data_IF_447200266885
#
_entry.id   IF_447200266885
#
_cell.length_a   1.000
_cell.length_b   1.000
_cell.length_c   1.000
_cell.angle_alpha   90.00
_cell.angle_beta   90.00
_cell.angle_gamma   90.00
#
_symmetry.space_group_name_H-M   'P 1'
#
loop_
_entity.id
_entity.type
_entity.pdbx_description
1 polymer ?
#
# COMPACT_ATOMS: atom_id res chain seq x y z
N UNK A 1 9.49 16.52 9.09
CA UNK A 1 8.89 15.52 9.48
C UNK A 1 10.00 14.02 10.20
N UNK A 2 10.35 13.79 11.94
CA UNK A 2 11.15 12.92 11.73
C UNK A 2 10.37 11.19 11.48
N UNK A 3 11.03 10.53 10.75
CA UNK A 3 10.46 9.53 10.28
C UNK A 3 10.59 8.24 12.03
N UNK A 4 10.02 8.03 12.80
CA UNK A 4 10.32 6.54 13.38
C UNK A 4 9.96 5.52 13.06
N UNK A 5 10.86 4.34 13.08
CA UNK A 5 10.88 3.27 12.75
C UNK A 5 10.19 2.49 14.23
N UNK A 6 8.88 1.84 14.18
CA UNK A 6 8.06 1.07 14.87
C UNK A 6 8.44 -0.14 15.03
N UNK A 7 8.72 -0.79 13.97
CA UNK A 7 8.97 -2.19 13.89
C UNK A 7 9.77 -2.54 12.48
N UNK A 8 9.41 -4.10 12.22
CA UNK A 8 10.15 -4.46 10.90
C UNK A 8 8.96 -5.40 10.66
N UNK A 9 8.42 -6.17 9.90
CA UNK A 9 7.50 -6.95 8.79
C UNK A 9 8.12 -8.28 8.81
N UNK A 10 9.26 -8.23 9.24
CA UNK A 10 10.23 -9.58 8.07
C UNK A 10 11.50 -9.23 7.17
N UNK A 11 12.29 -9.99 6.75
CA UNK A 11 13.40 -9.82 5.99
C UNK A 11 12.83 -9.43 4.34
N UNK A 12 13.68 -8.63 4.13
CA UNK A 12 13.34 -8.19 2.84
C UNK A 12 13.53 -9.23 1.78
N UNK A 13 14.03 -9.85 1.65
CA UNK A 13 13.97 -10.94 0.37
C UNK A 13 12.86 -11.99 0.78
N UNK A 14 12.53 -12.53 2.08
CA UNK A 14 11.21 -13.06 2.78
C UNK A 14 10.37 -12.80 1.88
N UNK A 15 10.12 -10.95 2.40
CA UNK A 15 8.72 -10.27 1.94
C UNK A 15 8.93 -10.57 0.20
N UNK A 16 9.97 -10.20 -0.72
CA UNK A 16 10.26 -10.12 -1.97
C UNK A 16 9.58 -11.28 -2.52
N UNK A 17 9.66 -12.88 -1.62
CA UNK A 17 9.40 -14.04 -2.05
C UNK A 17 8.15 -14.21 -2.18
N UNK A 18 7.28 -13.28 -1.60
CA UNK A 18 5.54 -13.26 -1.37
C UNK A 18 5.24 -12.80 -2.90
N UNK A 19 6.06 -12.14 -3.49
CA UNK A 19 5.82 -11.24 -4.77
C UNK A 19 5.82 -11.90 -5.67
N UNK A 20 4.70 -12.19 -6.75
CA UNK A 20 4.86 -13.42 -7.87
C UNK A 20 5.31 -12.22 -8.96
N UNK A 21 6.28 -13.14 -9.67
CA UNK A 21 7.21 -12.05 -10.67
C UNK A 21 6.15 -13.04 -12.02
N UNK A 22 5.90 -12.28 -12.72
CA UNK A 22 5.32 -12.19 -14.25
C UNK A 22 3.83 -12.58 -13.88
N UNK A 23 2.74 -12.58 -13.34
CA UNK A 23 1.37 -13.14 -12.87
C UNK A 23 1.11 -12.08 -11.55
N UNK A 24 -0.36 -12.88 -11.37
CA UNK A 24 -1.24 -12.19 -10.42
C UNK A 24 -0.99 -11.59 -9.35
N UNK A 25 -0.91 -10.73 -8.65
CA UNK A 25 -0.89 -10.29 -7.40
C UNK A 25 -1.93 -9.73 -6.90
N UNK A 26 -2.49 -9.93 -5.40
CA UNK A 26 -3.57 -9.59 -4.85
C UNK A 26 -3.33 -8.12 -4.14
N UNK A 27 -3.35 -7.18 -4.35
CA UNK A 27 -2.73 -5.85 -3.67
C UNK A 27 -4.16 -5.41 -3.08
N UNK A 28 -4.43 -4.93 -1.65
CA UNK A 28 -5.11 -4.91 -0.20
C UNK A 28 -4.54 -3.77 -0.29
N UNK A 29 -5.14 -2.16 -0.20
CA UNK A 29 -4.93 -0.99 0.79
C UNK A 29 -6.21 -1.18 1.76
N UNK A 30 -5.29 -0.32 3.11
CA UNK A 30 -6.46 -0.32 4.18
C UNK A 30 -5.97 1.23 4.76
N UNK A 31 -7.10 1.98 4.44
CA UNK A 31 -6.55 3.09 4.69
C UNK A 31 -7.63 3.70 5.77
N UNK A 32 -7.70 3.56 6.64
CA UNK A 32 -7.95 4.19 8.43
C UNK A 32 -7.78 5.41 8.95
N UNK A 33 -8.20 6.26 8.90
CA UNK A 33 -8.20 7.75 9.36
C UNK A 33 -6.63 7.69 8.94
N UNK A 34 -5.28 7.79 9.50
CA UNK A 34 -4.15 8.06 9.64
C UNK A 34 -3.48 7.22 9.48
N UNK A 35 -3.98 5.98 9.91
CA UNK A 35 -3.09 4.67 9.59
C UNK A 35 -3.27 4.22 8.07
N UNK A 36 -2.04 3.50 7.62
CA UNK A 36 -2.28 3.09 5.93
C UNK A 36 -1.27 1.78 6.20
N UNK A 37 -2.07 0.72 5.78
CA UNK A 37 -1.59 -0.58 5.67
C UNK A 37 -1.55 -0.92 3.91
N UNK A 38 -0.93 -1.59 3.90
CA UNK A 38 -0.91 -1.95 2.53
C UNK A 38 0.32 -3.57 2.32
N UNK A 39 -1.15 -4.82 1.56
CA UNK A 39 -0.64 -5.88 1.20
C UNK A 39 -0.45 -6.45 0.12
N UNK A 40 0.68 -7.42 0.00
CA UNK A 40 0.67 -7.90 -1.54
C UNK A 40 0.30 -9.70 -1.13
N UNK A 41 -0.77 -10.50 -1.91
CA UNK A 41 -1.08 -11.75 -1.29
C UNK A 41 -1.13 -11.98 0.01
N UNK A 42 -1.87 -11.11 0.30
CA UNK A 42 -2.22 -11.41 1.85
C UNK A 42 -1.45 -11.07 2.96
N UNK A 43 -0.21 -10.28 2.46
CA UNK A 43 1.17 -10.42 3.24
C UNK A 43 1.25 -8.59 3.61
N UNK A 44 1.23 -8.39 4.91
CA UNK A 44 1.75 -7.06 5.31
C UNK A 44 2.96 -6.60 4.74
N UNK A 45 2.94 -5.45 3.90
CA UNK A 45 4.15 -5.04 2.92
C UNK A 45 4.70 -3.57 3.95
N UNK A 46 3.60 -2.66 4.59
CA UNK A 46 3.94 -1.76 5.30
C UNK A 46 2.63 -1.62 5.85
N UNK A 47 3.34 -1.10 7.22
CA UNK A 47 2.08 -0.05 8.06
C UNK A 47 2.74 0.89 8.92
N UNK A 48 1.92 2.35 8.52
CA UNK A 48 2.21 3.84 8.61
C UNK A 48 1.13 3.89 9.43
N UNK A 49 1.80 5.21 10.08
CA UNK A 49 0.69 5.98 11.15
C UNK A 49 1.47 7.74 10.48
N UNK A 50 0.66 8.23 9.63
CA UNK A 50 0.90 8.94 9.34
C UNK A 50 0.47 10.33 10.37
N UNK A 51 1.19 10.42 11.17
CA UNK A 51 1.26 11.98 12.23
C UNK A 51 1.36 13.28 11.62
N UNK A 52 2.11 13.59 10.40
CA UNK A 52 2.18 14.67 9.78
C UNK A 52 0.18 15.61 9.61
N UNK A 53 -0.14 16.27 10.37
CA UNK A 53 -1.02 16.72 10.28
C UNK A 53 -0.98 17.90 9.58
N UNK A 54 0.23 18.38 8.99
CA UNK A 54 0.06 19.60 8.26
C UNK A 54 -0.08 18.90 6.48
N UNK A 55 0.74 17.95 6.43
CA UNK A 55 0.92 17.32 5.05
C UNK A 55 -0.21 16.81 4.68
N UNK A 56 -0.42 15.38 6.30
CA UNK A 56 -1.31 14.19 5.93
C UNK A 56 -2.95 14.48 4.80
N UNK A 57 -3.22 13.53 4.21
CA UNK A 57 -4.40 13.52 3.53
C UNK A 57 -5.51 12.59 3.98
N UNK A 58 -6.29 12.83 4.18
CA UNK A 58 -7.84 11.78 4.64
C UNK A 58 -8.70 11.48 3.70
N UNK A 59 -8.42 12.43 2.19
CA UNK A 59 -9.37 11.71 1.45
C UNK A 59 -8.48 12.35 0.13
N UNK A 60 -8.72 11.72 -0.93
CA UNK A 60 -8.31 11.80 -2.37
C UNK A 60 -8.46 11.18 -3.28
N UNK A 61 -7.99 10.67 -4.59
CA UNK A 61 -8.76 9.64 -5.49
C UNK A 61 -7.55 8.58 -5.34
N UNK A 62 -7.92 7.87 -5.99
CA UNK A 62 -7.13 6.40 -6.16
C UNK A 62 -6.55 6.40 -7.65
N UNK A 63 -5.55 6.61 -8.26
CA UNK A 63 -4.89 5.94 -9.31
C UNK A 63 -3.79 5.01 -9.68
N UNK A 64 -3.71 4.36 -10.71
CA UNK A 64 -2.46 3.49 -11.12
C UNK A 64 -1.20 4.44 -11.75
N UNK A 65 -0.41 4.23 -11.11
CA UNK A 65 0.81 5.06 -11.30
C UNK A 65 2.10 4.01 -12.40
N UNK A 66 2.46 4.24 -13.42
CA UNK A 66 3.63 3.31 -13.93
C UNK A 66 4.70 4.39 -14.24
N UNK A 67 6.21 3.53 -13.75
CA UNK A 67 6.82 4.19 -13.31
C UNK A 67 7.17 4.42 -15.07
N UNK A 68 8.26 6.03 -15.04
CA UNK A 68 9.26 5.86 -16.42
C UNK A 68 10.11 5.20 -16.44
N UNK A 69 10.45 4.10 -17.68
CA UNK A 69 11.77 3.93 -18.24
C UNK A 69 11.50 2.93 -19.06
N UNK A 70 12.38 1.67 -19.75
CA UNK A 70 12.41 0.79 -20.72
C UNK A 70 10.92 0.01 -20.40
N UNK A 71 10.29 0.06 -22.09
CA UNK A 71 9.01 -0.25 -22.26
C UNK A 71 8.52 -1.34 -21.23
N UNK A 72 7.44 -1.27 -20.48
CA UNK A 72 7.08 -2.41 -19.64
C UNK A 72 5.02 -2.40 -19.60
N UNK A 73 4.98 -3.63 -19.56
CA UNK A 73 3.71 -4.22 -19.67
C UNK A 73 2.71 -4.23 -18.16
N UNK A 74 1.55 -3.71 -18.15
CA UNK A 74 0.89 -3.59 -16.70
C UNK A 74 -0.62 -3.74 -16.94
N UNK A 75 -1.06 -4.94 -16.38
CA UNK A 75 -2.41 -5.76 -16.16
C UNK A 75 -2.65 -5.56 -14.84
N UNK A 76 -4.28 -5.01 -15.07
CA UNK A 76 -5.13 -4.45 -13.78
C UNK A 76 -6.44 -5.41 -13.55
N UNK A 77 -7.09 -5.97 -13.09
CA UNK A 77 -8.34 -6.46 -12.90
C UNK A 77 -8.79 -6.23 -11.49
N UNK A 78 -10.32 -6.91 -11.26
CA UNK A 78 -10.54 -6.50 -10.10
C UNK A 78 -10.25 -5.62 -9.13
N UNK A 79 -10.77 -4.12 -9.82
CA UNK A 79 -10.52 -3.06 -8.79
C UNK A 79 -11.62 -2.97 -8.09
N UNK A 80 -11.75 -3.24 -6.76
CA UNK A 80 -12.74 -2.81 -5.86
C UNK A 80 -12.81 -1.93 -4.44
N UNK A 81 -13.22 -0.75 -4.60
CA UNK A 81 -13.26 0.08 -3.73
C UNK A 81 -14.55 -0.18 -2.27
N UNK A 82 -14.31 -0.01 -1.21
CA UNK A 82 -14.99 -0.12 0.11
C UNK A 82 -14.52 1.12 0.96
N UNK A 83 -15.69 1.88 0.86
CA UNK A 83 -15.65 2.77 2.03
C UNK A 83 -15.61 2.90 3.26
N UNK A 84 -14.49 2.96 4.29
CA UNK A 84 -15.29 2.44 5.70
C UNK A 84 -15.32 3.68 6.50
N UNK A 85 -16.57 3.66 7.26
CA UNK A 85 -17.35 4.06 7.93
C UNK A 85 -16.14 5.07 8.54
N UNK A 86 -16.48 6.62 8.93
CA UNK A 86 -15.54 6.90 9.77
C UNK A 86 -15.49 6.58 11.33
N UNK A 87 -14.71 6.47 12.00
CA UNK A 87 -14.46 6.05 13.68
C UNK A 87 -15.86 7.00 14.06
N UNK A 88 -16.71 6.69 15.33
CA UNK A 88 -17.75 7.47 15.74
C UNK A 88 -16.80 8.23 16.85
#
# INVERSE_FOLDING_TARGET
TVRTVTGTLGDSNELKAKINKDDWNTCLIVAKGNRLQHFVNGVLMSDVTDNDTTNRRLAGLVGVQVHVGPPMKVEYKNILLKQIPAAQ
#
